data_IF_167298061040
#
_entry.id   IF_167298061040
#
_cell.length_a   1.000
_cell.length_b   1.000
_cell.length_c   1.000
_cell.angle_alpha   90.00
_cell.angle_beta   90.00
_cell.angle_gamma   90.00
#
_symmetry.space_group_name_H-M   'P 1'
#
loop_
_entity.id
_entity.type
_entity.pdbx_description
1 polymer ?
2 non-polymer ?
3 water ?
#
# COMPACT_ATOMS: atom_id res chain seq x y z
N UNK A 2 23.83 -5.89 -0.60
CA UNK A 2 24.17 -5.66 0.80
C UNK A 2 24.34 -4.17 1.10
N UNK A 3 23.22 -3.44 1.16
CA UNK A 3 23.16 -1.97 1.21
C UNK A 3 23.71 -1.37 2.50
N UNK A 4 24.40 -0.24 2.36
CA UNK A 4 24.89 0.52 3.50
C UNK A 4 23.98 1.71 3.76
N UNK A 5 23.12 2.02 2.79
CA UNK A 5 22.19 3.13 2.96
C UNK A 5 21.09 2.76 3.95
N UNK A 6 20.77 3.73 4.83
CA UNK A 6 19.77 3.53 5.87
C UNK A 6 18.38 3.98 5.42
N UNK A 7 17.36 3.37 6.03
CA UNK A 7 15.97 3.78 5.86
C UNK A 7 15.53 3.85 4.39
N UNK A 8 15.90 2.84 3.61
CA UNK A 8 15.42 2.75 2.23
C UNK A 8 14.00 2.17 2.24
N UNK A 9 13.04 2.94 1.74
CA UNK A 9 11.63 2.59 1.92
C UNK A 9 11.29 1.26 1.25
N UNK A 10 11.91 0.99 0.10
CA UNK A 10 11.58 -0.22 -0.64
C UNK A 10 12.07 -1.48 0.07
N UNK A 11 12.89 -1.30 1.09
CA UNK A 11 13.43 -2.40 1.88
C UNK A 11 12.73 -2.53 3.23
N UNK A 12 11.73 -1.68 3.48
CA UNK A 12 11.14 -1.62 4.82
C UNK A 12 10.60 -2.97 5.30
N UNK A 13 9.92 -3.69 4.43
CA UNK A 13 9.35 -4.98 4.82
C UNK A 13 10.45 -6.03 4.92
N UNK A 14 11.44 -5.95 4.02
CA UNK A 14 12.59 -6.85 4.05
C UNK A 14 13.27 -6.80 5.41
N UNK A 15 13.43 -5.59 5.96
CA UNK A 15 14.12 -5.44 7.24
C UNK A 15 13.27 -5.97 8.40
N UNK A 16 11.95 -5.78 8.30
CA UNK A 16 11.05 -6.37 9.29
C UNK A 16 11.17 -7.90 9.28
N UNK A 17 11.25 -8.47 8.08
CA UNK A 17 11.46 -9.91 7.91
C UNK A 17 12.77 -10.40 8.49
N UNK A 18 13.86 -9.67 8.23
CA UNK A 18 15.15 -10.02 8.78
C UNK A 18 15.14 -9.95 10.31
N UNK A 19 14.39 -9.01 10.87
CA UNK A 19 14.30 -8.85 12.33
C UNK A 19 13.57 -10.06 12.91
N UNK A 20 12.47 -10.45 12.26
CA UNK A 20 11.73 -11.64 12.69
C UNK A 20 12.62 -12.89 12.69
N UNK A 21 13.45 -13.01 11.66
CA UNK A 21 14.28 -14.20 11.49
C UNK A 21 15.36 -14.36 12.57
N UNK A 22 15.61 -13.28 13.30
CA UNK A 22 16.61 -13.29 14.36
C UNK A 22 16.02 -13.52 15.75
N UNK A 23 14.70 -13.56 15.85
CA UNK A 23 14.03 -13.74 17.15
C UNK A 23 13.91 -15.22 17.52
N UNK A 24 15.02 -15.81 17.95
CA UNK A 24 15.07 -17.25 18.22
C UNK A 24 14.99 -17.63 19.70
N UNK A 25 15.23 -16.66 20.57
CA UNK A 25 15.24 -16.92 22.01
C UNK A 25 13.81 -17.09 22.54
N UNK A 26 13.61 -17.97 23.53
CA UNK A 26 12.23 -18.25 23.98
C UNK A 26 11.53 -17.00 24.50
N UNK A 27 12.29 -16.07 25.10
CA UNK A 27 11.69 -14.85 25.62
C UNK A 27 11.34 -13.86 24.49
N UNK A 28 11.86 -14.11 23.29
CA UNK A 28 11.54 -13.24 22.16
C UNK A 28 10.39 -13.76 21.31
N UNK A 29 9.85 -14.92 21.68
CA UNK A 29 8.87 -15.57 20.84
C UNK A 29 7.53 -14.86 20.76
N UNK A 30 7.09 -14.27 21.87
CA UNK A 30 5.82 -13.54 21.84
C UNK A 30 5.91 -12.34 20.89
N UNK A 31 7.07 -11.69 20.87
CA UNK A 31 7.29 -10.59 19.93
C UNK A 31 7.30 -11.10 18.49
N UNK A 32 7.95 -12.24 18.29
CA UNK A 32 8.02 -12.84 16.95
C UNK A 32 6.63 -13.11 16.39
N UNK A 33 5.74 -13.65 17.22
CA UNK A 33 4.38 -13.99 16.78
C UNK A 33 3.58 -12.72 16.51
N UNK A 34 3.83 -11.68 17.29
CA UNK A 34 3.20 -10.40 17.07
C UNK A 34 3.64 -9.81 15.73
N UNK A 35 4.92 -9.97 15.40
CA UNK A 35 5.48 -9.42 14.16
C UNK A 35 4.90 -10.19 12.96
N UNK A 36 4.74 -11.51 13.11
CA UNK A 36 4.09 -12.32 12.08
C UNK A 36 2.73 -11.74 11.70
N UNK A 37 1.98 -11.32 12.71
CA UNK A 37 0.65 -10.76 12.50
C UNK A 37 0.71 -9.40 11.75
N UNK A 38 1.64 -8.55 12.15
CA UNK A 38 1.88 -7.29 11.42
C UNK A 38 2.18 -7.56 9.95
N UNK A 39 3.07 -8.52 9.71
CA UNK A 39 3.49 -8.88 8.34
C UNK A 39 2.30 -9.38 7.52
N UNK A 40 1.48 -10.24 8.10
CA UNK A 40 0.29 -10.75 7.41
C UNK A 40 -0.67 -9.61 7.06
N UNK A 41 -0.93 -8.74 8.03
CA UNK A 41 -1.86 -7.64 7.85
C UNK A 41 -1.31 -6.67 6.80
N UNK A 42 0.00 -6.41 6.85
CA UNK A 42 0.62 -5.52 5.86
C UNK A 42 0.52 -6.09 4.43
N UNK A 43 0.79 -7.38 4.28
CA UNK A 43 0.71 -8.02 2.97
C UNK A 43 -0.71 -7.93 2.42
N UNK A 44 -1.70 -8.08 3.29
CA UNK A 44 -3.10 -7.96 2.86
C UNK A 44 -3.37 -6.56 2.34
N UNK A 45 -2.86 -5.55 3.04
CA UNK A 45 -3.00 -4.17 2.60
C UNK A 45 -2.41 -3.97 1.19
N UNK A 46 -1.21 -4.50 0.96
CA UNK A 46 -0.58 -4.42 -0.35
C UNK A 46 -1.38 -5.11 -1.43
N UNK A 47 -1.89 -6.31 -1.13
CA UNK A 47 -2.70 -7.07 -2.08
C UNK A 47 -3.95 -6.29 -2.47
N UNK A 48 -4.65 -5.75 -1.48
CA UNK A 48 -5.87 -4.98 -1.77
C UNK A 48 -5.59 -3.73 -2.60
N UNK A 49 -4.46 -3.09 -2.38
CA UNK A 49 -4.08 -1.93 -3.19
C UNK A 49 -3.84 -2.35 -4.64
N UNK A 50 -3.16 -3.48 -4.83
CA UNK A 50 -2.91 -3.97 -6.19
C UNK A 50 -4.22 -4.32 -6.86
N UNK A 51 -5.15 -4.92 -6.11
CA UNK A 51 -6.47 -5.21 -6.64
C UNK A 51 -7.24 -3.95 -7.02
N UNK A 52 -7.00 -2.84 -6.32
CA UNK A 52 -7.60 -1.57 -6.72
C UNK A 52 -7.19 -1.21 -8.15
N UNK A 53 -5.93 -1.45 -8.47
CA UNK A 53 -5.45 -1.20 -9.83
C UNK A 53 -6.08 -2.15 -10.82
N UNK A 54 -6.06 -3.44 -10.49
CA UNK A 54 -6.62 -4.44 -11.39
C UNK A 54 -8.09 -4.16 -11.67
N UNK A 55 -8.82 -3.69 -10.66
CA UNK A 55 -10.24 -3.37 -10.80
C UNK A 55 -10.44 -2.17 -11.73
N UNK A 56 -9.62 -1.13 -11.54
CA UNK A 56 -9.64 0.05 -12.40
C UNK A 56 -9.31 -0.32 -13.85
N UNK A 57 -8.24 -1.10 -14.01
CA UNK A 57 -7.76 -1.53 -15.30
C UNK A 57 -8.78 -2.35 -16.09
N UNK A 58 -9.47 -3.27 -15.42
CA UNK A 58 -10.47 -4.10 -16.10
C UNK A 58 -11.76 -3.34 -16.38
N UNK A 59 -12.25 -2.61 -15.38
CA UNK A 59 -13.55 -1.93 -15.54
C UNK A 59 -13.47 -0.66 -16.40
N UNK A 60 -12.28 -0.05 -16.49
CA UNK A 60 -12.14 1.20 -17.25
C UNK A 60 -11.33 1.04 -18.54
N UNK A 61 -10.06 0.67 -18.42
CA UNK A 61 -9.17 0.68 -19.58
C UNK A 61 -9.42 -0.47 -20.56
N UNK A 62 -9.75 -1.63 -20.02
CA UNK A 62 -9.88 -2.86 -20.81
C UNK A 62 -11.19 -2.93 -21.58
N UNK A 63 -12.13 -2.07 -21.22
CA UNK A 63 -13.45 -2.11 -21.84
C UNK A 63 -13.47 -1.37 -23.19
N UNK A 64 -13.52 -2.12 -24.29
CA UNK A 64 -13.56 -1.56 -25.65
C UNK A 64 -14.79 -0.69 -25.86
N UNK A 65 -15.83 -0.94 -25.07
CA UNK A 65 -17.10 -0.25 -25.19
C UNK A 65 -17.03 1.22 -24.75
N UNK A 66 -15.98 1.57 -24.00
CA UNK A 66 -15.87 2.92 -23.44
C UNK A 66 -15.05 3.86 -24.32
N UNK A 67 -15.54 5.09 -24.48
CA UNK A 67 -14.85 6.12 -25.25
C UNK A 67 -13.61 6.60 -24.50
N UNK A 68 -12.68 7.21 -25.23
CA UNK A 68 -11.44 7.74 -24.65
C UNK A 68 -11.70 8.87 -23.65
N UNK A 69 -12.65 9.72 -23.98
CA UNK A 69 -13.03 10.80 -23.09
C UNK A 69 -13.59 10.21 -21.79
N UNK A 70 -14.44 9.21 -21.94
CA UNK A 70 -15.00 8.47 -20.81
C UNK A 70 -13.89 7.85 -19.93
N UNK A 71 -12.94 7.17 -20.57
CA UNK A 71 -11.84 6.54 -19.83
C UNK A 71 -10.98 7.58 -19.11
N UNK A 72 -10.75 8.72 -19.77
CA UNK A 72 -9.92 9.77 -19.19
C UNK A 72 -10.60 10.32 -17.95
N UNK A 73 -11.90 10.56 -18.06
CA UNK A 73 -12.72 11.01 -16.93
C UNK A 73 -12.58 10.05 -15.76
N UNK A 74 -12.83 8.76 -16.02
CA UNK A 74 -12.74 7.74 -14.98
C UNK A 74 -11.34 7.64 -14.36
N UNK A 75 -10.32 7.80 -15.20
CA UNK A 75 -8.93 7.72 -14.73
C UNK A 75 -8.57 8.90 -13.83
N UNK A 76 -8.98 10.11 -14.24
CA UNK A 76 -8.73 11.29 -13.42
C UNK A 76 -9.43 11.14 -12.06
N UNK A 77 -10.68 10.69 -12.08
CA UNK A 77 -11.45 10.47 -10.87
C UNK A 77 -10.77 9.54 -9.86
N UNK A 78 -10.32 8.38 -10.34
CA UNK A 78 -9.77 7.40 -9.43
C UNK A 78 -8.44 7.86 -8.85
N UNK A 79 -7.70 8.65 -9.59
CA UNK A 79 -6.45 9.19 -9.07
C UNK A 79 -6.76 10.20 -7.96
N UNK A 80 -7.77 11.03 -8.20
CA UNK A 80 -8.19 12.03 -7.23
C UNK A 80 -8.67 11.37 -5.93
N UNK A 81 -9.39 10.26 -6.07
CA UNK A 81 -9.86 9.50 -4.93
C UNK A 81 -8.70 8.94 -4.11
N UNK A 82 -7.74 8.29 -4.79
CA UNK A 82 -6.58 7.72 -4.09
C UNK A 82 -5.77 8.84 -3.45
N UNK A 83 -5.74 9.99 -4.11
CA UNK A 83 -5.02 11.14 -3.63
C UNK A 83 -5.58 11.65 -2.30
N UNK A 84 -6.90 11.56 -2.15
CA UNK A 84 -7.57 12.11 -0.98
C UNK A 84 -7.64 11.14 0.18
N UNK A 85 -7.13 9.92 0.00
CA UNK A 85 -7.33 8.86 0.98
C UNK A 85 -6.88 9.17 2.42
N UNK A 86 -5.80 9.95 2.56
CA UNK A 86 -5.29 10.28 3.88
C UNK A 86 -6.13 11.29 4.63
N UNK A 87 -7.05 11.94 3.91
CA UNK A 87 -7.94 12.94 4.49
C UNK A 87 -9.37 12.41 4.45
N UNK A 88 -9.52 11.15 4.06
CA UNK A 88 -10.83 10.54 3.93
C UNK A 88 -11.39 10.15 5.28
N UNK A 89 -12.72 10.24 5.41
CA UNK A 89 -13.41 9.73 6.58
C UNK A 89 -13.76 8.28 6.31
N UNK A 90 -13.13 7.36 7.03
CA UNK A 90 -13.29 5.94 6.76
C UNK A 90 -13.70 5.26 8.04
N UNK A 91 -14.84 4.57 8.01
CA UNK A 91 -15.44 4.03 9.23
C UNK A 91 -15.23 2.52 9.33
N UNK A 92 -14.53 2.10 10.37
CA UNK A 92 -14.33 0.67 10.62
C UNK A 92 -15.63 0.02 11.12
N UNK A 93 -15.85 -1.23 10.69
CA UNK A 93 -17.00 -2.02 11.14
C UNK A 93 -18.33 -1.28 11.00
N UNK A 94 -18.53 -0.70 9.83
CA UNK A 94 -19.71 0.11 9.53
C UNK A 94 -20.77 -0.74 8.82
N UNK A 95 -22.01 -0.24 8.80
CA UNK A 95 -23.16 -0.82 8.07
C UNK A 95 -23.31 -2.34 8.09
N UNK B 6 -1.44 -13.98 -18.59
CA UNK B 6 -1.01 -14.06 -17.20
C UNK B 6 -1.20 -12.74 -16.49
N UNK B 7 -2.27 -12.64 -15.70
CA UNK B 7 -2.61 -11.39 -15.02
C UNK B 7 -2.75 -11.55 -13.51
N UNK B 8 -1.67 -11.91 -12.83
CA UNK B 8 -1.67 -11.93 -11.38
C UNK B 8 -1.75 -10.50 -10.89
N UNK B 9 -2.37 -10.29 -9.74
CA UNK B 9 -2.48 -8.95 -9.17
C UNK B 9 -1.12 -8.37 -8.84
N UNK B 10 -0.13 -9.23 -8.60
CA UNK B 10 1.19 -8.73 -8.24
C UNK B 10 1.79 -7.95 -9.40
N UNK B 11 1.31 -8.25 -10.62
CA UNK B 11 1.73 -7.52 -11.81
C UNK B 11 0.80 -6.37 -12.20
N UNK B 12 -0.13 -6.01 -11.33
CA UNK B 12 -1.12 -4.97 -11.67
C UNK B 12 -0.52 -3.66 -12.15
N UNK B 13 0.55 -3.22 -11.50
CA UNK B 13 1.18 -1.96 -11.90
C UNK B 13 1.93 -2.09 -13.21
N UNK B 14 2.69 -3.18 -13.38
CA UNK B 14 3.44 -3.44 -14.60
C UNK B 14 2.53 -3.40 -15.83
N UNK B 15 1.31 -3.91 -15.66
CA UNK B 15 0.32 -3.94 -16.73
C UNK B 15 -0.15 -2.53 -17.10
N UNK B 16 -0.37 -1.71 -16.08
CA UNK B 16 -0.86 -0.35 -16.28
C UNK B 16 0.21 0.48 -17.00
N UNK B 17 1.47 0.27 -16.59
CA UNK B 17 2.60 0.94 -17.22
C UNK B 17 2.79 0.49 -18.66
N UNK B 18 2.51 -0.78 -18.92
CA UNK B 18 2.56 -1.31 -20.28
C UNK B 18 1.50 -0.66 -21.18
N UNK B 19 0.27 -0.59 -20.67
CA UNK B 19 -0.86 0.02 -21.37
C UNK B 19 -0.60 1.49 -21.69
N UNK B 20 0.00 2.20 -20.73
CA UNK B 20 0.38 3.60 -20.91
C UNK B 20 1.40 3.73 -22.04
N UNK B 21 2.30 2.77 -22.10
CA UNK B 21 3.35 2.76 -23.11
C UNK B 21 2.86 2.37 -24.49
N UNK B 22 1.54 2.20 -24.63
CA UNK B 22 0.95 1.80 -25.91
C UNK B 22 -0.11 2.77 -26.42
N UNK B 23 -0.33 3.86 -25.69
CA UNK B 23 -1.22 4.93 -26.14
C UNK B 23 -0.41 5.94 -26.94
N UNK B 24 -0.38 5.78 -28.26
CA UNK B 24 0.52 6.56 -29.09
C UNK B 24 -0.16 7.65 -29.93
N UNK B 25 -1.45 7.47 -30.21
CA UNK B 25 -2.19 8.44 -31.02
C UNK B 25 -2.35 9.76 -30.26
N UNK B 26 -2.20 10.89 -30.97
CA UNK B 26 -2.42 12.22 -30.39
C UNK B 26 -3.73 12.33 -29.63
N UNK B 27 -4.81 11.73 -30.14
CA UNK B 27 -6.09 11.82 -29.44
C UNK B 27 -6.15 11.00 -28.15
N UNK B 28 -5.18 10.11 -27.96
CA UNK B 28 -5.09 9.31 -26.73
C UNK B 28 -4.22 9.97 -25.65
N UNK B 29 -3.58 11.08 -25.99
CA UNK B 29 -2.56 11.68 -25.13
C UNK B 29 -3.08 12.16 -23.77
N UNK B 30 -4.31 12.65 -23.76
CA UNK B 30 -4.92 13.08 -22.50
C UNK B 30 -5.11 11.89 -21.55
N UNK B 31 -5.56 10.76 -22.10
CA UNK B 31 -5.68 9.55 -21.30
C UNK B 31 -4.32 9.11 -20.82
N UNK B 32 -3.31 9.25 -21.68
CA UNK B 32 -1.96 8.82 -21.31
C UNK B 32 -1.44 9.61 -20.11
N UNK B 33 -1.63 10.91 -20.15
CA UNK B 33 -1.21 11.78 -19.05
C UNK B 33 -1.99 11.43 -17.78
N UNK B 34 -3.28 11.17 -17.94
CA UNK B 34 -4.10 10.74 -16.82
C UNK B 34 -3.60 9.43 -16.20
N UNK B 35 -3.15 8.50 -17.03
CA UNK B 35 -2.61 7.23 -16.53
C UNK B 35 -1.32 7.46 -15.75
N UNK B 36 -0.46 8.32 -16.29
CA UNK B 36 0.80 8.67 -15.62
C UNK B 36 0.52 9.16 -14.23
N UNK B 37 -0.52 9.98 -14.11
CA UNK B 37 -0.96 10.48 -12.80
C UNK B 37 -1.39 9.36 -11.84
N UNK B 38 -2.15 8.38 -12.35
CA UNK B 38 -2.57 7.24 -11.53
C UNK B 38 -1.35 6.44 -11.06
N UNK B 39 -0.40 6.24 -11.96
CA UNK B 39 0.80 5.47 -11.60
C UNK B 39 1.57 6.19 -10.51
N UNK B 40 1.74 7.51 -10.65
CA UNK B 40 2.47 8.30 -9.63
C UNK B 40 1.77 8.24 -8.29
N UNK B 41 0.45 8.41 -8.30
CA UNK B 41 -0.33 8.40 -7.07
C UNK B 41 -0.31 7.01 -6.42
N UNK B 42 -0.41 5.95 -7.23
CA UNK B 42 -0.30 4.61 -6.65
C UNK B 42 1.07 4.35 -6.03
N UNK B 43 2.15 4.78 -6.70
CA UNK B 43 3.49 4.58 -6.13
C UNK B 43 3.64 5.35 -4.83
N UNK B 44 3.04 6.54 -4.77
CA UNK B 44 3.09 7.31 -3.54
C UNK B 44 2.33 6.61 -2.41
N UNK B 45 1.21 5.98 -2.74
CA UNK B 45 0.43 5.17 -1.81
C UNK B 45 1.28 4.06 -1.21
N UNK B 46 2.00 3.37 -2.09
CA UNK B 46 2.84 2.25 -1.69
C UNK B 46 4.02 2.73 -0.85
N UNK B 47 4.60 3.84 -1.26
CA UNK B 47 5.72 4.45 -0.55
C UNK B 47 5.29 4.81 0.88
N UNK B 48 4.12 5.43 1.02
CA UNK B 48 3.66 5.80 2.37
C UNK B 48 3.34 4.55 3.21
N UNK B 49 2.88 3.49 2.56
CA UNK B 49 2.62 2.24 3.28
C UNK B 49 3.93 1.64 3.80
N UNK B 50 4.96 1.63 2.95
CA UNK B 50 6.28 1.16 3.38
C UNK B 50 6.85 2.04 4.51
N UNK B 51 6.56 3.34 4.46
CA UNK B 51 7.04 4.23 5.54
C UNK B 51 6.33 3.91 6.86
N UNK B 52 5.09 3.40 6.78
CA UNK B 52 4.40 2.92 7.99
C UNK B 52 5.20 1.85 8.70
N UNK B 53 5.70 0.88 7.93
CA UNK B 53 6.54 -0.18 8.48
C UNK B 53 7.86 0.41 8.98
N UNK B 54 8.45 1.29 8.18
CA UNK B 54 9.72 1.90 8.53
C UNK B 54 9.63 2.67 9.84
N UNK B 55 8.52 3.39 10.05
CA UNK B 55 8.41 4.25 11.24
C UNK B 55 8.15 3.38 12.48
N UNK B 56 7.33 2.34 12.31
CA UNK B 56 7.10 1.35 13.37
C UNK B 56 8.40 0.67 13.76
N UNK B 57 9.17 0.26 12.75
CA UNK B 57 10.46 -0.41 12.97
C UNK B 57 11.39 0.51 13.77
N UNK B 58 11.45 1.78 13.38
CA UNK B 58 12.30 2.73 14.06
C UNK B 58 11.84 3.03 15.49
N UNK B 59 10.55 3.30 15.66
CA UNK B 59 10.05 3.77 16.94
C UNK B 59 9.90 2.66 17.98
N UNK B 60 9.58 1.46 17.52
CA UNK B 60 9.33 0.35 18.43
C UNK B 60 10.47 -0.65 18.44
N UNK B 61 10.72 -1.28 17.30
CA UNK B 61 11.63 -2.42 17.28
C UNK B 61 13.12 -2.08 17.49
N UNK B 62 13.56 -0.92 16.99
CA UNK B 62 14.96 -0.54 17.15
C UNK B 62 15.24 0.15 18.47
N UNK B 63 14.20 0.43 19.25
CA UNK B 63 14.43 1.14 20.52
C UNK B 63 14.68 0.12 21.61
N UNK B 64 15.95 -0.13 21.90
CA UNK B 64 16.28 -1.17 22.87
C UNK B 64 16.09 -0.69 24.31
N UNK B 65 15.68 0.56 24.49
CA UNK B 65 15.28 1.05 25.81
C UNK B 65 13.88 0.54 26.19
N UNK B 66 13.14 0.03 25.21
CA UNK B 66 11.80 -0.51 25.44
C UNK B 66 11.94 -1.99 25.74
N UNK B 67 11.20 -2.49 26.73
CA UNK B 67 11.23 -3.90 27.06
C UNK B 67 10.60 -4.73 25.95
N UNK B 68 10.89 -6.03 25.97
CA UNK B 68 10.31 -6.93 24.99
C UNK B 68 8.78 -6.93 25.11
N UNK B 69 8.31 -6.88 26.36
CA UNK B 69 6.89 -6.79 26.65
C UNK B 69 6.26 -5.53 26.03
N UNK B 70 6.95 -4.40 26.14
CA UNK B 70 6.44 -3.15 25.57
C UNK B 70 6.44 -3.21 24.05
N UNK B 71 7.51 -3.74 23.46
CA UNK B 71 7.56 -3.89 22.00
C UNK B 71 6.43 -4.77 21.50
N UNK B 72 6.14 -5.82 22.25
CA UNK B 72 5.08 -6.76 21.86
C UNK B 72 3.74 -6.07 21.91
N UNK B 73 3.47 -5.35 23.00
CA UNK B 73 2.22 -4.62 23.14
C UNK B 73 2.02 -3.61 22.01
N UNK B 74 3.07 -2.83 21.71
CA UNK B 74 2.99 -1.86 20.62
C UNK B 74 2.77 -2.53 19.25
N UNK B 75 3.40 -3.69 19.05
CA UNK B 75 3.27 -4.42 17.80
C UNK B 75 1.87 -4.99 17.63
N UNK B 76 1.30 -5.49 18.72
CA UNK B 76 -0.08 -5.99 18.70
C UNK B 76 -1.07 -4.86 18.42
N UNK B 77 -0.86 -3.72 19.07
CA UNK B 77 -1.79 -2.61 18.92
C UNK B 77 -1.73 -1.99 17.52
N UNK B 78 -0.55 -1.94 16.90
CA UNK B 78 -0.47 -1.34 15.56
C UNK B 78 -1.14 -2.23 14.51
N UNK B 79 -0.97 -3.54 14.66
CA UNK B 79 -1.64 -4.49 13.77
C UNK B 79 -3.16 -4.37 13.92
N UNK B 80 -3.62 -4.24 15.16
CA UNK B 80 -5.05 -4.11 15.43
C UNK B 80 -5.63 -2.88 14.72
N UNK B 81 -4.90 -1.75 14.83
CA UNK B 81 -5.27 -0.51 14.17
C UNK B 81 -5.28 -0.68 12.65
N UNK B 82 -4.21 -1.27 12.12
CA UNK B 82 -4.12 -1.53 10.68
C UNK B 82 -5.19 -2.49 10.16
N UNK B 83 -5.54 -3.49 10.94
CA UNK B 83 -6.57 -4.44 10.56
C UNK B 83 -7.92 -3.72 10.40
N UNK B 84 -8.22 -2.85 11.37
CA UNK B 84 -9.43 -2.03 11.32
C UNK B 84 -9.45 -1.14 10.10
N UNK B 85 -8.32 -0.46 9.85
CA UNK B 85 -8.20 0.45 8.72
C UNK B 85 -8.46 -0.29 7.40
N UNK B 86 -8.11 -1.57 7.36
CA UNK B 86 -8.26 -2.38 6.17
C UNK B 86 -9.70 -2.71 5.82
N UNK B 87 -10.57 -2.80 6.81
CA UNK B 87 -11.98 -3.09 6.55
C UNK B 87 -12.85 -1.82 6.58
N UNK B 88 -12.23 -0.70 6.91
CA UNK B 88 -12.96 0.57 7.01
C UNK B 88 -13.47 1.03 5.65
N UNK B 89 -14.68 1.59 5.62
CA UNK B 89 -15.21 2.05 4.34
C UNK B 89 -15.28 3.56 4.29
N UNK B 90 -14.88 4.13 3.15
CA UNK B 90 -14.88 5.58 2.99
C UNK B 90 -16.30 6.11 2.83
N UNK B 91 -16.64 7.13 3.61
CA UNK B 91 -17.94 7.78 3.44
C UNK B 91 -17.83 9.22 2.92
N UNK B 92 -16.63 9.80 3.00
CA UNK B 92 -16.37 11.17 2.54
C UNK B 92 -14.90 11.55 2.61
N UNK B 93 -14.60 12.80 2.21
CA UNK B 93 -13.29 13.41 2.45
C UNK B 93 -13.47 14.93 2.65
N UNK B 94 -12.57 15.55 3.40
CA UNK B 94 -12.63 16.98 3.66
C UNK B 94 -11.44 17.67 2.99
N UNK B 95 -11.70 18.86 2.43
CA UNK B 95 -10.69 19.57 1.66
C UNK B 95 -9.93 20.59 2.52
X LIG C 1 -13.68 6.79 -28.74
#
# INVERSE_FOLDING_TARGET
>A
SMPVKKQEAHRALELLEDYHARLSEPQDRALRIAIERVIRIFKSRLFQALLDIQEFYELTLLDDSKSIQQKTAETLQIATKWEKDGQAVKIADFIKSS
>B
SXPVKKQEAHRALELLEDYHARLSEPQDRALRIAIERVIRIFKSRLFQALLDIQEFYELTLLDDSKSIQQKTAETLQIATKWEKDGQAVKIADFIKSS
>C hetero
1 CL CL
#
